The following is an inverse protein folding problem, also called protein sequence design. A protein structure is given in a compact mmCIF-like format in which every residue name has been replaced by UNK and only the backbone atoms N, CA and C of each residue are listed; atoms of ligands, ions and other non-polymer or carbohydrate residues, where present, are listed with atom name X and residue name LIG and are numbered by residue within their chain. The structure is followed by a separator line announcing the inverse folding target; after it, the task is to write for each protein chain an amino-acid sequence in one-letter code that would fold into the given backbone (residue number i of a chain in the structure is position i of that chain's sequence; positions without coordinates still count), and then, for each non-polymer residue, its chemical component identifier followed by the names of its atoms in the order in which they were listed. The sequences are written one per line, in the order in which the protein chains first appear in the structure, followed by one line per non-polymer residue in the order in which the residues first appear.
data_IF_215804837941
#
_entry.id   IF_215804837941
#
_cell.length_a   1.000
_cell.length_b   1.000
_cell.length_c   1.000
_cell.angle_alpha   90.00
_cell.angle_beta   90.00
_cell.angle_gamma   90.00
#
_symmetry.space_group_name_H-M   'P 1'
#
loop_
_entity.id
_entity.type
_entity.pdbx_description
1 polymer ?
#
# COMPACT_ATOMS: atom_id res chain seq x y z
N UNK A 1 2.58 1.50 -11.57
CA UNK A 1 2.50 0.44 -10.99
C UNK A 1 1.74 0.27 -9.77
N UNK A 2 0.50 -0.21 -9.14
CA UNK A 2 -0.04 -0.39 -7.92
C UNK A 2 0.51 -1.09 -6.76
N UNK A 3 -0.52 -0.90 -5.53
CA UNK A 3 0.28 -2.22 -5.08
C UNK A 3 0.19 -3.27 -4.73
N UNK A 4 -1.08 -3.16 -6.05
CA UNK A 4 -1.26 -4.64 -6.33
C UNK A 4 -0.34 -5.74 -6.79
N UNK A 5 0.78 -4.95 -7.16
CA UNK A 5 1.79 -5.13 -8.25
C UNK A 5 2.54 -5.68 -7.85
N UNK A 6 3.04 -5.06 -6.41
CA UNK A 6 4.37 -4.89 -5.58
C UNK A 6 4.57 -6.42 -5.44
N UNK A 7 6.08 -6.59 -5.50
CA UNK A 7 6.33 -7.36 -5.24
C UNK A 7 6.86 -7.93 -3.95
N UNK A 8 6.30 -8.93 -3.18
CA UNK A 8 6.91 -9.21 -1.55
C UNK A 8 8.06 -9.10 -1.39
N UNK A 9 8.08 -8.08 -0.02
CA UNK A 9 9.83 -7.96 0.82
C UNK A 9 10.60 -6.97 0.16
N UNK A 10 10.05 -6.35 -0.91
CA UNK A 10 10.76 -5.29 -1.53
C UNK A 10 9.86 -4.08 -1.19
N UNK A 11 11.21 -3.37 -1.00
CA UNK A 11 10.56 -1.59 -0.62
C UNK A 11 10.04 -0.76 -1.61
N UNK A 12 8.84 -0.12 -1.37
CA UNK A 12 8.41 0.79 -2.79
C UNK A 12 8.18 2.30 -1.52
N UNK A 13 7.80 2.98 -2.32
CA UNK A 13 7.23 4.50 -1.96
C UNK A 13 6.04 4.70 -2.44
N UNK A 14 4.89 5.34 -1.34
CA UNK A 14 3.86 5.18 -2.34
C UNK A 14 3.78 7.05 -2.94
N UNK A 15 3.80 7.02 -3.99
CA UNK A 15 3.90 8.22 -4.71
C UNK A 15 2.41 8.61 -5.04
N UNK A 16 1.22 8.58 -5.08
CA UNK A 16 0.21 9.03 -5.23
C UNK A 16 -0.86 8.10 -4.21
N UNK A 17 -1.76 9.04 -4.30
CA UNK A 17 -3.14 8.27 -3.72
C UNK A 17 -4.11 8.45 -5.24
N UNK A 18 -4.70 7.65 -5.82
CA UNK A 18 -5.53 8.10 -7.24
C UNK A 18 -7.34 8.46 -6.00
N UNK A 19 -7.77 9.21 -7.17
CA UNK A 19 -9.36 9.52 -6.78
C UNK A 19 -9.91 8.66 -6.00
N UNK A 20 -10.07 8.82 -4.92
CA UNK A 20 -10.76 7.76 -4.32
C UNK A 20 -12.01 8.47 -3.49
N UNK A 21 -13.41 7.49 -2.94
CA UNK A 21 -14.32 8.29 -2.12
C UNK A 21 -13.36 8.79 -0.39
N UNK A 22 -14.20 9.59 -0.16
CA UNK A 22 -13.43 10.53 1.08
C UNK A 22 -13.75 8.90 2.24
N UNK A 23 -14.50 8.18 2.75
CA UNK A 23 -14.21 7.25 3.44
C UNK A 23 -12.89 6.32 2.95
N UNK A 24 -12.33 5.82 1.80
CA UNK A 24 -11.51 5.61 1.57
C UNK A 24 -10.53 6.15 2.05
N UNK A 25 -10.23 7.58 1.76
CA UNK A 25 -9.27 8.18 1.98
C UNK A 25 -8.80 8.53 3.46
N UNK A 26 -9.74 8.62 4.17
CA UNK A 26 -9.83 8.87 5.79
C UNK A 26 -9.34 7.48 6.36
N UNK A 27 -9.84 6.43 5.71
CA UNK A 27 -8.74 4.85 5.95
C UNK A 27 -7.54 5.11 5.44
N UNK A 28 -7.14 5.68 4.47
CA UNK A 28 -5.73 5.67 4.56
C UNK A 28 -4.76 6.08 5.09
N UNK A 29 -5.23 7.59 5.47
CA UNK A 29 -5.12 8.12 6.71
C UNK A 29 -5.00 8.18 7.87
N UNK A 30 -5.81 6.85 8.41
CA UNK A 30 -5.87 6.56 9.57
C UNK A 30 -4.45 5.24 9.44
N UNK A 31 -4.49 4.87 8.52
CA UNK A 31 -3.07 3.79 8.69
C UNK A 31 -1.78 4.28 8.69
N UNK A 32 -1.69 5.86 8.37
CA UNK A 32 -0.83 6.46 8.02
C UNK A 32 -0.17 6.62 6.54
N UNK A 33 -1.23 6.04 5.80
CA UNK A 33 -0.73 6.22 4.43
C UNK A 33 -0.89 7.71 3.56
N UNK A 34 0.34 7.76 3.36
CA UNK A 34 0.14 9.12 2.77
C UNK A 34 1.30 9.41 1.65
N UNK A 35 1.17 9.89 0.50
CA UNK A 35 2.66 10.19 -0.24
C UNK A 35 3.93 10.35 -0.09
N UNK A 36 5.02 9.97 -0.33
CA UNK A 36 6.23 9.84 0.48
C UNK A 36 6.14 8.56 1.17
N UNK A 37 5.47 8.05 1.96
CA UNK A 37 5.94 6.96 2.75
C UNK A 37 6.05 5.37 2.00
N UNK A 38 6.74 4.85 2.81
CA UNK A 38 7.38 4.11 2.44
C UNK A 38 6.28 2.26 2.61
N UNK A 39 6.41 1.04 2.26
CA UNK A 39 5.62 0.25 2.37
C UNK A 39 6.04 -1.25 2.19
N UNK A 40 5.90 -2.07 2.62
CA UNK A 40 6.67 -3.57 2.32
C UNK A 40 5.33 -4.46 2.33
N UNK A 41 4.90 -4.91 0.91
CA UNK A 41 3.96 -5.98 1.04
C UNK A 41 4.44 -7.32 1.92
N UNK A 42 3.78 -7.35 2.50
CA UNK A 42 4.44 -8.61 3.43
C UNK A 42 3.92 -10.35 3.10
N UNK A 43 2.61 -10.45 2.82
CA UNK A 43 1.48 -11.40 1.92
C UNK A 43 0.66 -10.85 1.53
N UNK A 44 0.01 -11.91 0.21
CA UNK A 44 -1.27 -11.67 -0.38
C UNK A 44 -2.07 -12.92 0.24
N UNK A 45 -3.30 -12.95 0.78
CA UNK A 45 -4.05 -13.72 0.67
C UNK A 45 -4.43 -14.70 0.01
N UNK A 46 -4.96 -16.06 -0.09
CA UNK A 46 -4.95 -17.03 -0.51
C UNK A 46 -5.52 -16.99 -2.22
N UNK A 47 -6.79 -15.98 -2.14
CA UNK A 47 -6.82 -15.55 -3.38
C UNK A 47 -6.93 -14.23 -3.78
N UNK A 48 -5.81 -13.58 -3.10
CA UNK A 48 -4.74 -12.11 -3.52
C UNK A 48 -5.95 -11.26 -3.21
N UNK A 49 -6.98 -11.62 -2.45
CA UNK A 49 -8.06 -10.70 -1.68
C UNK A 49 -8.11 -9.72 -1.16
N UNK A 50 -6.73 -9.86 -0.11
CA UNK A 50 -6.25 -8.98 1.08
C UNK A 50 -4.60 -8.79 0.66
N UNK A 51 -4.33 -7.88 1.06
CA UNK A 51 -2.85 -7.81 1.16
C UNK A 51 -2.35 -7.11 2.63
N UNK A 52 -1.07 -7.82 3.43
CA UNK A 52 -0.73 -7.49 4.46
C UNK A 52 0.50 -6.29 4.55
N UNK A 53 0.26 -5.62 4.64
CA UNK A 53 1.45 -4.32 4.51
C UNK A 53 2.33 -3.72 5.28
N UNK A 54 3.34 -4.03 5.42
CA UNK A 54 3.73 -2.94 6.62
C UNK A 54 4.31 -1.48 5.96
N UNK A 55 3.58 -0.45 6.57
CA UNK A 55 3.38 1.22 6.80
C UNK A 55 4.13 1.76 7.79
N UNK A 56 5.21 2.09 7.46
CA UNK A 56 6.11 2.21 8.52
C UNK A 56 6.29 1.20 9.08
N UNK A 57 6.00 1.89 10.91
CA UNK A 57 6.09 0.47 11.53
C UNK A 57 5.23 -0.18 12.13
N UNK A 58 3.78 -0.04 11.11
CA UNK A 58 2.46 -0.68 11.39
C UNK A 58 2.33 -1.43 10.70
N UNK A 59 1.85 -2.57 10.87
CA UNK A 59 1.64 -4.15 10.03
C UNK A 59 -0.41 -3.61 9.68
N UNK A 60 -0.37 -2.99 8.52
CA UNK A 60 -1.95 -3.37 8.22
C UNK A 60 -3.08 -4.33 7.23
N UNK A 61 -3.94 -4.81 7.05
CA UNK A 61 -4.54 -5.78 5.90
C UNK A 61 -5.11 -4.55 5.25
N UNK A 62 -4.57 -4.75 3.73
CA UNK A 62 -5.87 -3.67 2.73
C UNK A 62 -6.51 -4.68 2.00
N UNK A 63 -7.67 -4.23 1.50
CA UNK A 63 -8.48 -5.04 0.54
C UNK A 63 -7.66 -5.13 -0.73
N UNK A 64 -7.76 -6.04 -1.77
CA UNK A 64 -6.90 -5.48 -2.78
C UNK A 64 -7.97 -4.30 -3.46
N UNK A 65 -9.07 -4.69 -4.04
CA UNK A 65 -9.72 -3.36 -4.05
C UNK A 65 -9.41 -1.80 -3.60
N UNK A 66 -9.11 -1.97 -2.37
CA UNK A 66 -8.52 -0.64 -1.50
C UNK A 66 -6.88 -0.01 -1.89
N UNK A 67 -5.84 -1.22 -2.33
CA UNK A 67 -4.68 -0.97 -2.69
C UNK A 67 -4.50 -1.06 -4.51
N UNK A 68 -5.67 -1.38 -5.23
CA UNK A 68 -5.54 -0.31 -6.22
C UNK A 68 -5.95 1.30 -6.66
N UNK A 69 -5.95 1.98 -5.24
CA UNK A 69 -5.68 3.22 -5.43
C UNK A 69 -4.34 3.79 -4.84
N UNK A 70 -3.52 3.30 -4.79
CA UNK A 70 -1.96 3.28 -4.16
C UNK A 70 -0.92 3.12 -5.34
N UNK A 71 -0.98 4.17 -5.65
CA UNK A 71 0.41 4.62 -7.00
C UNK A 71 1.64 4.07 -6.17
N UNK A 72 2.74 3.30 -6.63
CA UNK A 72 3.96 3.25 -5.77
C UNK A 72 4.96 3.22 -7.14
N UNK A 73 6.46 3.04 -6.62
CA UNK A 73 7.32 2.76 -7.15
C UNK A 73 8.69 2.39 -6.00
N UNK A 74 9.51 1.67 -6.95
CA UNK A 74 10.73 0.42 -5.98
C UNK A 74 11.48 2.07 -5.54
N UNK A 75 11.68 2.10 -4.44
CA UNK A 75 12.30 2.59 -3.46
C UNK A 75 13.81 2.63 -3.01
N UNK A 76 14.52 3.31 -3.52
CA UNK A 76 16.41 2.85 -3.30
C UNK A 76 16.77 2.86 -2.25
N UNK A 77 17.15 2.15 -1.25
CA UNK A 77 17.95 1.91 -0.38
C UNK A 77 19.25 1.83 -0.54
N UNK A 78 20.14 3.10 0.44
CA UNK A 78 21.43 3.01 0.47
C UNK A 78 22.40 2.35 1.28
#
# INVERSE_FOLDING_TARGET
MTLNEAIKDKIYEIVEIANCDEALKKRFLSFGIHEGVQCILLHYSMKKATLSVKINRIQVALRSHEAQYLVIKESTQE
#
